data_IF_373821723431
#
_entry.id   IF_373821723431
#
_cell.length_a   1.000
_cell.length_b   1.000
_cell.length_c   1.000
_cell.angle_alpha   90.00
_cell.angle_beta   90.00
_cell.angle_gamma   90.00
#
_symmetry.space_group_name_H-M   'P 1'
#
loop_
_entity.id
_entity.type
_entity.pdbx_description
1 polymer ?
#
# COMPACT_ATOMS: atom_id res chain seq x y z
N UNK A 1 -24.34 -15.82 -40.06
CA UNK A 1 -23.96 -14.08 -39.29
C UNK A 1 -22.93 -14.02 -38.95
N UNK A 2 -22.21 -12.44 -39.27
CA UNK A 2 -21.68 -12.52 -38.16
C UNK A 2 -21.96 -11.78 -36.59
N UNK A 3 -21.28 -12.14 -36.11
CA UNK A 3 -21.95 -11.80 -34.29
C UNK A 3 -21.63 -10.69 -34.04
N UNK A 4 -22.37 -9.34 -33.96
CA UNK A 4 -22.53 -8.34 -33.06
C UNK A 4 -22.67 -8.46 -32.02
N UNK A 5 -22.14 -6.75 -31.88
CA UNK A 5 -22.65 -6.46 -29.83
C UNK A 5 -23.29 -5.24 -30.01
N UNK A 6 -23.90 -4.60 -28.88
CA UNK A 6 -24.59 -3.66 -28.40
C UNK A 6 -23.96 -2.80 -27.46
N UNK A 7 -23.56 -1.72 -27.51
CA UNK A 7 -22.59 -1.00 -26.63
C UNK A 7 -23.55 0.19 -26.12
N UNK A 8 -23.75 0.97 -24.54
CA UNK A 8 -24.29 1.77 -24.32
C UNK A 8 -23.10 2.74 -24.05
N UNK A 9 -23.11 4.03 -24.10
CA UNK A 9 -22.66 5.06 -23.62
C UNK A 9 -22.68 5.30 -22.45
N UNK A 10 -24.08 5.39 -22.16
CA UNK A 10 -24.66 5.91 -20.90
C UNK A 10 -24.20 4.78 -19.71
N UNK A 11 -24.59 3.67 -20.11
CA UNK A 11 -24.13 2.39 -18.97
C UNK A 11 -22.96 2.04 -19.01
N UNK A 12 -21.69 2.58 -19.68
CA UNK A 12 -20.45 1.78 -20.38
C UNK A 12 -20.83 0.16 -20.27
N UNK A 13 -21.55 0.01 -20.94
CA UNK A 13 -21.86 -1.79 -20.94
C UNK A 13 -22.32 -2.40 -22.42
N UNK A 14 -22.02 -3.67 -22.50
CA UNK A 14 -22.38 -4.52 -23.66
C UNK A 14 -23.36 -5.42 -23.56
N UNK A 15 -23.84 -5.21 -24.45
CA UNK A 15 -25.85 -6.08 -24.43
C UNK A 15 -25.82 -6.87 -25.67
N UNK A 16 -26.23 -8.05 -25.32
CA UNK A 16 -26.24 -9.49 -26.63
C UNK A 16 -28.18 -9.03 -27.29
N UNK A 17 -29.06 -8.75 -26.54
CA UNK A 17 -30.36 -8.54 -26.80
C UNK A 17 -31.13 -7.01 -25.72
N UNK A 18 -32.15 -6.35 -26.44
CA UNK A 18 -32.80 -5.81 -25.76
C UNK A 18 -31.18 -4.21 -25.03
N UNK A 19 -30.92 -3.73 -25.61
CA UNK A 19 -29.95 -2.69 -25.49
C UNK A 19 -31.05 -1.51 -25.19
N UNK A 20 -30.01 -0.59 -24.52
CA UNK A 20 -30.48 0.69 -24.38
C UNK A 20 -30.62 1.52 -25.42
N UNK A 21 -31.71 2.45 -25.55
CA UNK A 21 -31.80 3.14 -26.98
C UNK A 21 -30.45 4.31 -27.61
N UNK A 22 -29.16 4.54 -26.97
CA UNK A 22 -28.19 4.89 -27.31
C UNK A 22 -27.52 3.75 -27.81
N UNK A 23 -27.37 2.82 -27.68
CA UNK A 23 -26.70 1.70 -27.54
C UNK A 23 -26.32 1.74 -29.31
N UNK A 24 -25.07 1.83 -29.61
CA UNK A 24 -24.31 1.32 -31.14
C UNK A 24 -23.90 -0.02 -31.10
N UNK A 25 -23.79 -0.69 -32.29
CA UNK A 25 -23.82 -1.75 -33.04
C UNK A 25 -21.65 -1.49 -33.29
N UNK A 26 -21.30 -2.43 -32.55
CA UNK A 26 -19.87 -2.84 -32.93
C UNK A 26 -19.59 -4.22 -33.55
N UNK A 27 -18.62 -4.63 -33.82
CA UNK A 27 -18.39 -6.28 -34.67
C UNK A 27 -17.92 -6.74 -33.80
N UNK A 28 -17.70 -8.33 -33.68
CA UNK A 28 -17.33 -9.32 -32.72
C UNK A 28 -15.55 -8.98 -32.71
N UNK A 29 -15.05 -8.53 -33.99
CA UNK A 29 -13.69 -8.63 -33.80
C UNK A 29 -13.08 -6.91 -32.82
N UNK A 30 -13.94 -6.27 -32.67
CA UNK A 30 -13.84 -4.98 -32.10
C UNK A 30 -13.91 -5.65 -30.44
N UNK A 31 -15.25 -6.19 -30.69
CA UNK A 31 -15.73 -6.46 -28.65
C UNK A 31 -14.09 -7.05 -28.20
N UNK A 32 -13.58 -8.20 -29.09
CA UNK A 32 -12.12 -9.17 -29.02
C UNK A 32 -11.55 -8.04 -28.56
N UNK A 33 -10.89 -7.18 -29.18
CA UNK A 33 -10.16 -5.82 -29.08
C UNK A 33 -10.01 -5.22 -27.80
N UNK A 34 -11.17 -4.82 -27.40
CA UNK A 34 -11.74 -4.15 -26.25
C UNK A 34 -11.24 -4.83 -25.11
N UNK A 35 -12.21 -5.98 -25.23
CA UNK A 35 -11.89 -6.87 -23.99
C UNK A 35 -10.39 -7.49 -23.57
N UNK A 36 -9.90 -8.17 -24.76
CA UNK A 36 -8.22 -8.42 -24.81
C UNK A 36 -7.42 -7.01 -23.82
N UNK A 37 -7.67 -5.92 -24.35
CA UNK A 37 -7.14 -4.48 -23.75
C UNK A 37 -7.68 -4.24 -22.41
N UNK A 38 -8.59 -4.91 -21.74
CA UNK A 38 -8.40 -4.81 -20.38
C UNK A 38 -8.32 -5.58 -19.57
N UNK A 39 -7.44 -6.77 -20.08
CA UNK A 39 -6.46 -7.61 -19.64
C UNK A 39 -5.53 -7.57 -19.54
N UNK A 40 -4.82 -6.12 -20.48
CA UNK A 40 -3.60 -5.48 -19.93
C UNK A 40 -3.93 -3.93 -19.16
N UNK A 41 -4.72 -3.98 -18.54
CA UNK A 41 -5.19 -2.84 -17.71
C UNK A 41 -5.68 -1.61 -18.19
N UNK A 42 -5.98 -1.56 -19.38
CA UNK A 42 -7.12 -0.83 -19.80
C UNK A 42 -8.48 -0.60 -19.52
N UNK A 43 -9.18 0.60 -19.65
CA UNK A 43 -10.45 1.06 -19.64
C UNK A 43 -11.07 1.39 -21.06
N UNK A 44 -11.99 0.19 -20.66
CA UNK A 44 -13.37 1.03 -21.93
C UNK A 44 -14.00 1.62 -21.57
N UNK A 45 -13.78 2.93 -22.28
CA UNK A 45 -14.80 4.28 -22.15
C UNK A 45 -15.50 4.67 -23.53
N UNK A 46 -16.42 5.19 -23.21
CA UNK A 46 -17.18 6.15 -24.81
C UNK A 46 -16.40 7.33 -24.85
N UNK A 47 -16.25 7.37 -26.34
CA UNK A 47 -15.47 8.79 -27.08
C UNK A 47 -16.79 9.85 -27.46
N UNK A 48 -16.98 10.94 -27.90
CA UNK A 48 -17.28 11.38 -28.30
C UNK A 48 -18.58 11.23 -28.83
N UNK A 49 -18.52 10.25 -29.87
CA UNK A 49 -19.66 9.66 -30.87
C UNK A 49 -20.26 8.71 -30.09
N UNK A 50 -19.93 7.79 -28.87
CA UNK A 50 -20.30 7.10 -28.08
C UNK A 50 -20.08 5.65 -28.71
N UNK A 51 -18.77 5.70 -29.13
CA UNK A 51 -18.25 4.44 -29.91
C UNK A 51 -17.29 3.58 -28.17
N UNK A 52 -17.23 2.85 -28.08
CA UNK A 52 -16.31 2.68 -27.27
C UNK A 52 -14.92 2.06 -27.96
N UNK A 53 -13.69 3.09 -26.91
CA UNK A 53 -12.54 3.16 -26.86
C UNK A 53 -11.76 2.26 -25.96
N UNK A 54 -10.26 1.76 -26.22
CA UNK A 54 -9.67 1.82 -24.82
C UNK A 54 -8.76 3.00 -24.57
N UNK A 55 -8.68 3.29 -23.44
CA UNK A 55 -7.68 4.25 -22.94
C UNK A 55 -7.23 3.50 -21.63
N UNK A 56 -5.80 4.10 -21.24
CA UNK A 56 -5.68 4.20 -19.70
C UNK A 56 -6.36 4.02 -19.01
N UNK A 57 -5.92 2.88 -17.78
CA UNK A 57 -6.97 3.09 -16.38
C UNK A 57 -6.79 4.14 -15.82
N UNK A 58 -7.89 5.30 -15.66
CA UNK A 58 -7.62 6.66 -14.60
C UNK A 58 -7.76 6.14 -13.43
N UNK A 59 -7.22 7.19 -12.92
CA UNK A 59 -7.20 6.97 -10.69
C UNK A 59 -8.09 7.04 -10.01
N UNK A 60 -8.45 6.41 -9.26
CA UNK A 60 -9.51 6.19 -8.67
C UNK A 60 -9.92 7.73 -7.98
N UNK A 61 -9.63 8.91 -8.06
CA UNK A 61 -10.07 9.72 -8.14
C UNK A 61 -10.25 10.72 -9.28
N UNK A 62 -10.47 9.97 -10.34
CA UNK A 62 -10.68 10.57 -11.35
C UNK A 62 -12.18 10.28 -12.54
N UNK A 63 -12.65 10.72 -13.17
CA UNK A 63 -13.84 10.67 -14.07
C UNK A 63 -13.97 10.90 -14.83
N UNK A 64 -14.64 10.07 -15.78
CA UNK A 64 -14.13 10.07 -17.56
C UNK A 64 -15.18 11.07 -17.97
N UNK A 65 -14.09 11.95 -18.77
CA UNK A 65 -15.10 13.21 -19.49
C UNK A 65 -14.82 13.00 -20.70
N UNK A 66 -16.65 12.39 -21.48
CA UNK A 66 -16.43 12.16 -22.72
C UNK A 66 -16.45 13.40 -23.09
N UNK A 67 -16.87 14.59 -23.49
CA UNK A 67 -16.36 15.52 -24.02
C UNK A 67 -14.96 16.02 -24.60
N UNK A 68 -13.77 16.24 -23.44
CA UNK A 68 -12.72 15.92 -23.68
C UNK A 68 -12.01 14.71 -23.81
N UNK A 69 -12.60 13.46 -24.22
CA UNK A 69 -12.01 12.07 -24.01
C UNK A 69 -10.65 12.17 -22.90
N UNK A 70 -10.85 12.71 -21.64
CA UNK A 70 -9.83 12.51 -20.87
C UNK A 70 -10.31 12.03 -19.35
N UNK A 71 -9.53 10.95 -18.42
CA UNK A 71 -9.81 11.46 -17.34
C UNK A 71 -9.53 13.12 -16.81
N UNK A 72 -10.89 13.32 -15.88
CA UNK A 72 -10.91 14.66 -15.07
C UNK A 72 -10.67 14.08 -13.29
N UNK A 73 -10.08 14.80 -12.84
CA UNK A 73 -9.96 14.57 -11.55
C UNK A 73 -11.29 15.80 -11.16
N UNK A 74 -11.80 14.44 -10.20
CA UNK A 74 -13.22 14.75 -9.41
C UNK A 74 -13.08 15.45 -7.77
N UNK A 75 -13.09 16.25 -7.77
CA UNK A 75 -12.76 17.12 -6.60
C UNK A 75 -13.35 16.07 -5.16
N UNK A 76 -14.38 15.48 -5.02
CA UNK A 76 -15.04 15.14 -3.84
C UNK A 76 -14.19 13.35 -3.78
N UNK A 77 -13.84 12.79 -5.01
CA UNK A 77 -13.45 11.59 -4.99
C UNK A 77 -12.12 11.94 -4.86
N UNK A 78 -11.40 13.32 -4.69
CA UNK A 78 -9.86 13.49 -4.71
C UNK A 78 -9.52 13.45 -3.28
N UNK A 79 -10.90 14.51 -2.03
CA UNK A 79 -10.49 14.80 -1.13
C UNK A 79 -10.65 13.60 -0.17
N UNK A 80 -11.89 12.86 -0.66
CA UNK A 80 -11.91 10.92 -0.15
C UNK A 80 -10.99 10.41 -0.54
N UNK A 81 -10.00 10.57 -1.39
CA UNK A 81 -8.39 9.33 -1.59
C UNK A 81 -7.37 10.37 -0.45
N UNK A 82 -7.95 11.79 -0.38
CA UNK A 82 -6.35 12.18 0.48
C UNK A 82 -6.19 11.62 1.58
N UNK A 83 -7.99 11.89 2.19
CA UNK A 83 -8.49 11.12 3.58
C UNK A 83 -8.13 10.03 4.08
N UNK A 84 -8.12 8.92 2.81
CA UNK A 84 -8.23 7.26 2.85
C UNK A 84 -6.28 6.95 2.59
N UNK A 85 -5.68 8.03 2.49
CA UNK A 85 -4.19 8.23 2.12
C UNK A 85 -3.31 8.43 3.44
N UNK A 86 -4.21 9.67 4.18
CA UNK A 86 -3.73 10.01 5.12
C UNK A 86 -4.21 8.84 6.55
N UNK A 87 -5.40 8.58 6.37
CA UNK A 87 -4.99 7.70 7.45
C UNK A 87 -4.54 6.04 7.47
N UNK A 88 -4.08 5.84 6.22
CA UNK A 88 -3.37 4.50 6.33
C UNK A 88 -1.82 5.11 6.62
N UNK A 89 -1.11 6.29 6.64
CA UNK A 89 0.11 6.80 7.32
C UNK A 89 0.06 7.13 8.19
N UNK A 90 -0.92 7.68 9.17
CA UNK A 90 -1.45 7.24 10.53
C UNK A 90 -1.31 5.91 11.41
N UNK A 91 -2.07 5.08 10.24
CA UNK A 91 -1.97 3.78 10.92
C UNK A 91 -0.94 2.80 10.90
N UNK A 92 0.11 3.36 9.90
CA UNK A 92 1.48 3.06 9.67
C UNK A 92 2.03 3.37 10.36
N UNK A 93 2.08 4.77 11.16
CA UNK A 93 3.01 5.30 12.06
C UNK A 93 2.62 4.69 13.58
N UNK A 94 1.70 4.40 13.55
CA UNK A 94 1.08 4.19 15.31
C UNK A 94 1.31 2.21 15.34
N UNK A 95 1.41 1.54 14.15
CA UNK A 95 2.71 0.19 14.22
C UNK A 95 3.97 0.55 14.64
N UNK A 96 4.19 1.18 13.92
CA UNK A 96 5.99 1.82 13.97
C UNK A 96 6.08 2.03 15.30
N UNK A 97 5.57 2.89 15.74
CA UNK A 97 5.73 3.43 17.36
C UNK A 97 5.46 2.44 18.43
N UNK A 98 4.27 1.39 17.97
CA UNK A 98 4.05 0.60 18.55
C UNK A 98 5.46 -0.70 19.12
N UNK A 99 6.20 -0.57 17.67
CA UNK A 99 7.18 -1.12 17.46
C UNK A 99 8.38 -1.39 18.36
N UNK A 100 8.68 0.51 18.27
CA UNK A 100 9.95 1.34 18.93
C UNK A 100 9.44 1.12 20.44
N UNK A 101 8.23 1.31 20.56
CA UNK A 101 8.37 1.52 22.46
C UNK A 101 8.46 -0.01 23.24
N UNK A 102 8.03 -0.96 22.52
CA UNK A 102 8.34 -2.36 22.89
C UNK A 102 10.11 -2.79 22.51
N UNK A 103 10.46 -2.07 21.80
CA UNK A 103 11.98 -2.42 21.52
C UNK A 103 12.83 -1.70 22.75
N UNK A 104 12.62 -0.47 22.91
CA UNK A 104 13.25 0.57 23.92
C UNK A 104 12.72 -0.08 25.26
N UNK A 105 11.30 -0.69 25.53
CA UNK A 105 11.49 -1.61 27.04
C UNK A 105 12.40 -2.95 26.71
N UNK A 106 12.87 -3.33 26.08
CA UNK A 106 13.58 -4.47 25.41
C UNK A 106 14.95 -3.84 25.95
N UNK A 107 15.71 -2.85 25.44
CA UNK A 107 16.83 -2.39 25.82
C UNK A 107 16.90 -1.75 26.90
N UNK A 108 16.00 -1.33 27.70
CA UNK A 108 15.93 -1.13 29.23
C UNK A 108 16.43 -2.09 30.26
N UNK A 109 15.72 -3.05 30.17
CA UNK A 109 15.69 -4.75 30.53
C UNK A 109 16.79 -5.61 30.14
N UNK A 110 17.57 -4.82 28.44
CA UNK A 110 19.05 -5.53 29.04
C UNK A 110 20.13 -4.73 29.29
N UNK A 111 19.88 -3.34 29.40
CA UNK A 111 20.49 -1.97 29.83
C UNK A 111 20.87 -2.49 31.83
N UNK A 112 19.68 -2.88 31.99
CA UNK A 112 19.62 -2.49 33.69
C UNK A 112 20.51 -4.66 33.91
N UNK A 113 20.24 -5.41 33.30
CA UNK A 113 21.12 -6.61 33.28
C UNK A 113 22.70 -6.30 33.16
N UNK A 114 22.78 -5.49 32.23
CA UNK A 114 23.91 -5.39 32.28
C UNK A 114 24.85 -4.73 33.57
N UNK A 115 24.45 -3.39 33.83
CA UNK A 115 24.54 -2.73 34.95
C UNK A 115 24.52 -3.64 36.49
N UNK A 116 23.86 -4.40 36.26
CA UNK A 116 24.03 -5.81 37.34
C UNK A 116 25.64 -6.77 37.37
N UNK A 117 25.27 -7.17 35.95
CA UNK A 117 26.91 -8.18 35.86
C UNK A 117 27.91 -7.11 36.00
N UNK A 118 28.07 -5.64 35.58
CA UNK A 118 29.25 -5.19 35.77
C UNK A 118 29.31 -4.64 37.19
N UNK A 119 28.45 -4.70 37.95
CA UNK A 119 28.34 -4.31 39.64
C UNK A 119 29.13 -5.84 40.06
N UNK A 120 28.70 -6.64 39.54
CA UNK A 120 29.20 -8.49 40.03
C UNK A 120 30.51 -8.29 39.58
N UNK A 121 31.29 -8.08 38.63
CA UNK A 121 32.68 -8.32 37.93
C UNK A 121 33.47 -7.24 38.46
N UNK A 122 32.72 -6.09 39.28
CA UNK A 122 33.89 -5.16 39.88
C UNK A 122 33.88 -5.65 41.36
N UNK A 123 32.61 -6.46 41.83
CA UNK A 123 33.09 -7.17 43.04
C UNK A 123 34.36 -8.20 43.23
N UNK A 124 34.00 -9.31 42.17
CA UNK A 124 34.96 -10.28 41.85
C UNK A 124 36.42 -10.17 41.57
N UNK A 125 36.72 -8.57 41.25
CA UNK A 125 37.80 -7.91 40.68
C UNK A 125 38.44 -7.33 42.30
N UNK A 126 37.53 -7.25 42.91
CA UNK A 126 38.18 -6.02 44.22
C UNK A 126 38.80 -7.51 45.22
N UNK A 127 37.64 -8.73 45.14
CA UNK A 127 37.69 -9.95 46.23
C UNK A 127 38.88 -10.57 45.80
N UNK A 128 39.68 -10.81 44.00
CA UNK A 128 40.72 -11.57 43.98
C UNK A 128 42.15 -10.41 44.04
N UNK A 129 41.50 -9.04 43.92
CA UNK A 129 42.70 -8.29 44.12
C UNK A 129 43.10 -8.10 46.11
N UNK A 130 42.38 -8.11 46.67
CA UNK A 130 42.33 -8.64 47.97
C UNK A 130 43.31 -9.64 48.28
N UNK A 131 42.43 -11.23 47.51
CA UNK A 131 43.05 -12.38 48.07
C UNK A 131 44.70 -12.19 47.38
N UNK A 132 44.93 -11.84 46.68
CA UNK A 132 46.46 -12.09 46.14
C UNK A 132 47.23 -10.81 46.56
N UNK A 133 46.90 -9.83 47.53
CA UNK A 133 47.43 -8.91 48.73
C UNK A 133 47.63 -9.89 49.77
N UNK A 134 46.71 -10.60 50.38
CA UNK A 134 46.64 -11.59 51.51
C UNK A 134 48.06 -12.72 51.13
N UNK A 135 47.52 -13.24 50.21
CA UNK A 135 48.77 -14.47 49.31
C UNK A 135 50.22 -13.57 49.50
N UNK A 136 50.47 -13.07 49.50
CA UNK A 136 51.41 -11.78 49.13
C UNK A 136 52.20 -11.76 50.36
N UNK A 137 51.41 -11.14 51.56
CA UNK A 137 51.84 -11.19 53.15
C UNK A 137 51.88 -12.30 54.05
N UNK A 138 52.07 -13.36 53.47
CA UNK A 138 51.61 -14.48 53.86
C UNK A 138 53.13 -15.16 53.15
N UNK A 139 53.13 -15.03 52.30
CA UNK A 139 54.73 -15.17 51.38
C UNK A 139 55.66 -14.71 51.90
N UNK A 140 55.60 -13.30 52.60
CA UNK A 140 56.62 -12.48 52.80
C UNK A 140 56.71 -12.50 55.15
N UNK A 141 56.01 -12.98 55.44
CA UNK A 141 56.35 -13.52 56.90
C UNK A 141 56.87 -14.25 57.05
#
# INVERSE_FOLDING_TARGET
>A
MKQFYLYSATTNSFYPVSAPADSVQITEEKHTELFNAQSEGKAIKPNKKGLPINVEQGKSYEVWDRESESWIVDDELYQKHLKEEKQRELQQLHADLEILERDISRLERIRDRNEDEEAKLQQLYDESTQLYRDIQAIEND
#
